data_IF_833173131508
#
_entry.id   IF_833173131508
#
_cell.length_a   1.000
_cell.length_b   1.000
_cell.length_c   1.000
_cell.angle_alpha   90.00
_cell.angle_beta   90.00
_cell.angle_gamma   90.00
#
_symmetry.space_group_name_H-M   'P 1'
#
loop_
_entity.id
_entity.type
_entity.pdbx_description
1 polymer ?
#
# COMPACT_ATOMS: atom_id res chain seq x y z
N UNK A 1 -2.28 10.00 -1.80
CA UNK A 1 -3.87 9.25 -2.27
C UNK A 1 -4.22 9.40 -3.46
N UNK A 2 -4.61 8.67 -4.36
CA UNK A 2 -5.60 8.97 -5.27
C UNK A 2 -7.00 8.23 -5.36
N UNK A 3 -7.95 8.84 -6.20
CA UNK A 3 -9.29 7.69 -6.04
C UNK A 3 -9.98 8.33 -7.25
N UNK A 4 -10.99 7.67 -7.77
CA UNK A 4 -12.03 7.41 -9.08
C UNK A 4 -13.24 7.10 -8.76
N UNK A 5 -14.31 7.48 -8.75
CA UNK A 5 -15.53 6.85 -8.72
C UNK A 5 -16.14 6.61 -9.95
N UNK A 6 -17.16 5.67 -9.71
CA UNK A 6 -18.09 5.13 -10.97
C UNK A 6 -18.54 5.93 -11.88
N UNK A 7 -18.45 7.78 -11.73
CA UNK A 7 -18.66 8.63 -12.56
C UNK A 7 -17.15 9.11 -13.13
N UNK A 8 -16.19 8.51 -13.35
CA UNK A 8 -14.91 8.74 -13.31
C UNK A 8 -14.76 10.05 -12.94
N UNK A 9 -15.21 10.67 -12.11
CA UNK A 9 -14.62 11.84 -11.16
C UNK A 9 -13.16 11.45 -10.51
N UNK A 10 -12.15 11.91 -10.42
CA UNK A 10 -10.85 11.24 -10.13
C UNK A 10 -10.72 12.61 -8.97
N UNK A 11 -10.04 12.42 -7.97
CA UNK A 11 -8.55 13.66 -7.27
C UNK A 11 -7.75 12.71 -6.48
N UNK A 12 -6.78 13.83 -6.38
CA UNK A 12 -5.65 13.04 -5.39
C UNK A 12 -5.50 13.77 -4.33
N UNK A 13 -4.68 13.52 -3.24
CA UNK A 13 -4.89 13.76 -1.98
C UNK A 13 -3.59 13.48 -1.22
N UNK A 14 -2.49 14.14 -0.62
CA UNK A 14 -1.73 13.84 -0.29
C UNK A 14 -1.55 14.37 1.30
N UNK A 15 -0.80 13.94 2.04
CA UNK A 15 -0.03 14.00 3.75
C UNK A 15 1.39 13.70 3.81
N UNK A 16 2.11 14.33 4.26
CA UNK A 16 3.44 14.07 4.99
C UNK A 16 3.33 13.63 6.32
N UNK A 17 4.08 12.41 5.99
CA UNK A 17 4.01 11.40 7.41
C UNK A 17 5.01 12.16 8.25
N UNK A 18 5.19 12.01 9.46
CA UNK A 18 5.94 12.25 10.70
C UNK A 18 7.11 12.01 10.33
N UNK A 19 7.16 10.73 9.94
CA UNK A 19 8.40 10.05 9.62
C UNK A 19 8.62 9.30 8.24
N UNK A 20 9.79 9.42 7.70
CA UNK A 20 10.01 8.36 6.76
C UNK A 20 9.57 6.86 7.74
N UNK A 21 8.87 6.11 6.55
CA UNK A 21 8.62 4.62 7.01
C UNK A 21 8.95 4.13 5.55
N UNK A 22 9.06 2.95 5.35
CA UNK A 22 8.92 1.55 4.81
C UNK A 22 8.22 0.82 4.91
N UNK A 23 7.20 0.82 6.36
CA UNK A 23 6.20 0.08 7.13
C UNK A 23 4.79 0.12 6.59
N UNK A 24 4.33 -1.10 5.60
CA UNK A 24 2.96 -1.09 4.96
C UNK A 24 2.21 -0.60 6.30
N UNK A 25 1.84 -0.81 6.97
CA UNK A 25 0.73 -0.40 8.45
C UNK A 25 0.67 0.89 8.26
N UNK A 26 1.99 1.65 8.53
CA UNK A 26 2.09 3.42 8.68
C UNK A 26 1.14 4.33 7.01
N UNK A 27 1.81 3.58 6.21
CA UNK A 27 1.43 3.99 4.43
C UNK A 27 -0.54 3.84 4.63
N UNK A 28 -0.90 2.40 4.88
CA UNK A 28 -1.81 1.69 4.95
C UNK A 28 -2.91 2.84 6.19
N UNK A 29 -2.43 3.00 7.00
CA UNK A 29 -3.03 3.91 8.12
C UNK A 29 -3.15 5.48 7.72
N UNK A 30 -2.02 5.89 6.96
CA UNK A 30 -2.53 7.38 6.76
C UNK A 30 -2.90 7.51 4.97
N UNK A 31 -3.29 6.58 4.21
CA UNK A 31 -3.94 6.75 2.97
C UNK A 31 -5.58 6.60 3.51
N UNK A 32 -5.76 5.13 4.53
CA UNK A 32 -7.08 5.22 5.10
C UNK A 32 -7.75 6.36 5.75
N UNK A 33 -6.68 6.73 6.41
CA UNK A 33 -7.10 8.68 7.06
C UNK A 33 -7.69 9.74 6.02
N UNK A 34 -7.15 9.58 4.98
CA UNK A 34 -6.64 10.69 4.14
C UNK A 34 -8.30 10.52 3.42
N UNK A 35 -8.58 8.72 3.19
CA UNK A 35 -9.54 8.32 2.33
C UNK A 35 -10.97 9.20 3.24
N UNK A 36 -10.93 8.47 4.99
CA UNK A 36 -12.06 9.05 5.37
C UNK A 36 -12.24 10.40 6.01
N UNK A 37 -11.14 11.24 5.66
CA UNK A 37 -11.28 12.41 6.02
C UNK A 37 -11.59 13.09 4.52
N UNK A 38 -11.19 12.75 3.21
CA UNK A 38 -11.71 13.54 1.70
C UNK A 38 -12.64 12.98 1.24
N UNK A 39 -13.47 11.61 1.29
CA UNK A 39 -14.38 11.01 0.51
C UNK A 39 -15.75 10.84 1.22
N UNK A 40 -16.41 11.38 0.66
CA UNK A 40 -17.87 11.13 1.02
C UNK A 40 -19.72 10.19 0.76
N UNK A 41 -18.79 9.14 0.19
CA UNK A 41 -19.67 8.09 -0.35
C UNK A 41 -20.77 8.81 -1.08
N UNK A 42 -20.55 9.29 -2.30
CA UNK A 42 -21.73 9.57 -3.13
C UNK A 42 -21.87 8.70 -4.23
N UNK A 43 -20.73 8.30 -4.28
CA UNK A 43 -20.34 7.50 -5.52
C UNK A 43 -19.88 6.50 -5.21
N UNK A 44 -20.05 5.06 -5.62
CA UNK A 44 -19.08 3.69 -5.55
C UNK A 44 -17.51 4.19 -6.29
N UNK A 45 -16.56 3.56 -5.27
CA UNK A 45 -15.17 3.53 -6.03
C UNK A 45 -14.92 2.90 -7.13
N UNK A 46 -14.19 3.17 -8.25
CA UNK A 46 -13.98 2.68 -8.96
C UNK A 46 -12.82 1.86 -8.47
N UNK A 47 -11.43 3.18 -8.08
CA UNK A 47 -9.85 2.89 -8.15
C UNK A 47 -9.52 3.43 -6.72
N UNK A 48 -8.13 2.65 -6.42
CA UNK A 48 -7.74 3.29 -5.48
C UNK A 48 -6.38 3.16 -5.51
N UNK A 49 -5.41 4.56 -5.65
CA UNK A 49 -3.86 4.47 -5.42
C UNK A 49 -3.21 5.09 -4.52
N UNK A 50 -2.05 4.44 -3.85
CA UNK A 50 -1.12 4.93 -3.13
C UNK A 50 -0.04 5.19 -3.54
N UNK A 51 0.35 6.32 -3.52
CA UNK A 51 2.10 6.45 -4.27
C UNK A 51 2.28 7.24 -3.01
N UNK A 52 3.88 6.57 -2.68
CA UNK A 52 5.00 7.08 -1.90
C UNK A 52 5.21 8.28 -2.51
N UNK A 53 6.00 9.25 -2.17
CA UNK A 53 6.53 10.27 -2.50
C UNK A 53 7.78 10.42 -1.31
N UNK A 54 8.96 12.04 -2.22
CA UNK A 54 9.54 12.46 -1.82
C UNK A 54 10.69 10.86 -0.87
N UNK A 55 11.01 9.64 -1.47
CA UNK A 55 11.62 8.49 -1.31
C UNK A 55 13.21 9.07 -0.93
N UNK A 56 13.94 8.37 0.45
CA UNK A 56 15.34 8.50 0.63
C UNK A 56 16.03 7.39 0.74
N UNK A 57 17.18 7.35 0.32
CA UNK A 57 18.02 6.05 0.84
C UNK A 57 17.47 5.77 2.10
N UNK A 58 17.65 4.62 2.36
CA UNK A 58 17.68 3.82 3.49
C UNK A 58 18.75 3.97 4.53
N UNK A 59 20.08 4.63 3.52
CA UNK A 59 21.58 4.93 4.47
C UNK A 59 20.90 6.13 5.45
N UNK A 60 20.25 6.79 4.57
CA UNK A 60 20.46 8.46 5.23
C UNK A 60 19.63 8.40 6.98
N UNK A 61 20.57 8.66 8.00
CA UNK A 61 20.36 8.87 8.98
C UNK A 61 18.82 9.23 9.17
N UNK A 62 17.69 9.12 9.96
CA UNK A 62 16.51 9.18 10.29
C UNK A 62 16.69 9.53 11.74
N UNK A 63 15.88 11.19 11.71
CA UNK A 63 15.97 11.74 12.92
C UNK A 63 14.66 10.87 13.45
N UNK A 64 14.97 10.30 14.78
CA UNK A 64 14.19 9.25 15.29
C UNK A 64 13.14 10.40 16.12
N UNK A 65 11.72 10.32 15.76
CA UNK A 65 10.95 11.06 16.78
C UNK A 65 10.79 10.41 18.17
N UNK A 66 10.80 11.05 19.57
CA UNK A 66 10.99 10.65 20.84
C UNK A 66 9.17 9.36 20.99
N UNK A 67 8.46 9.85 20.33
CA UNK A 67 7.30 9.36 20.12
C UNK A 67 7.26 7.67 19.75
N UNK A 68 8.81 7.23 19.21
CA UNK A 68 8.64 5.99 18.49
C UNK A 68 10.00 5.36 18.89
N UNK A 69 9.37 4.20 19.79
CA UNK A 69 10.41 3.17 20.26
C UNK A 69 11.45 2.52 18.68
N UNK A 70 12.65 3.16 19.22
CA UNK A 70 13.32 2.45 18.14
C UNK A 70 13.26 0.58 18.07
N UNK A 71 13.37 0.48 19.46
CA UNK A 71 13.08 -0.81 19.44
C UNK A 71 12.02 -1.56 18.64
N UNK A 72 10.89 -0.92 19.20
CA UNK A 72 9.44 -1.23 17.73
C UNK A 72 9.63 -1.48 16.83
N UNK A 73 10.15 -0.20 16.04
CA UNK A 73 10.57 -0.31 14.51
C UNK A 73 11.28 -1.53 14.21
N UNK A 74 12.17 -1.56 14.90
CA UNK A 74 13.15 -2.58 14.39
C UNK A 74 12.67 -4.11 14.39
N UNK A 75 11.57 -4.35 15.33
CA UNK A 75 10.99 -5.61 15.91
C UNK A 75 9.94 -5.94 14.58
N UNK A 76 9.61 -4.47 14.14
CA UNK A 76 8.29 -4.47 12.99
C UNK A 76 8.60 -5.01 11.96
N UNK A 77 10.55 -4.25 11.21
CA UNK A 77 10.94 -4.08 10.16
C UNK A 77 11.55 -5.35 10.19
N UNK A 78 12.41 -6.36 11.29
CA UNK A 78 12.60 -7.63 11.16
C UNK A 78 11.24 -8.58 10.81
N UNK A 79 10.11 -8.39 11.37
CA UNK A 79 9.15 -9.12 10.92
C UNK A 79 8.63 -9.04 9.88
N UNK A 80 8.51 -8.01 9.00
CA UNK A 80 8.09 -7.52 7.71
C UNK A 80 8.95 -8.25 6.65
N UNK A 81 10.64 -8.25 7.16
CA UNK A 81 11.39 -9.25 6.10
C UNK A 81 11.30 -10.20 6.11
N UNK A 82 10.91 -10.98 7.35
CA UNK A 82 10.43 -12.40 7.74
C UNK A 82 9.45 -12.47 6.69
N UNK A 83 8.07 -12.14 6.40
CA UNK A 83 6.87 -12.25 5.74
C UNK A 83 7.63 -12.18 4.18
N UNK A 84 8.22 -10.89 4.17
CA UNK A 84 8.54 -10.92 2.54
C UNK A 84 9.69 -12.24 2.14
N UNK A 85 10.36 -12.84 3.29
CA UNK A 85 11.14 -13.93 2.91
C UNK A 85 10.13 -15.37 2.57
N UNK A 86 9.03 -15.30 3.48
CA UNK A 86 8.40 -16.38 3.53
C UNK A 86 7.68 -16.24 2.11
N UNK A 87 7.05 -15.36 1.46
CA UNK A 87 6.39 -15.02 0.08
C UNK A 87 7.34 -15.34 -0.78
N UNK A 88 8.19 -14.59 -0.85
CA UNK A 88 9.55 -14.83 -1.89
C UNK A 88 9.61 -16.40 -2.05
N UNK A 89 9.64 -17.15 -0.83
CA UNK A 89 9.86 -18.63 -1.48
C UNK A 89 8.89 -19.71 -1.92
N UNK A 90 7.45 -19.61 -0.90
CA UNK A 90 6.61 -19.95 -1.17
C UNK A 90 5.35 -19.23 -1.87
N UNK A 91 5.20 -18.16 -2.80
CA UNK A 91 4.23 -17.15 -3.21
C UNK A 91 3.62 -16.57 -2.38
N UNK A 92 3.07 -15.44 -2.88
CA UNK A 92 2.19 -14.00 -2.02
C UNK A 92 1.70 -14.64 -1.21
N UNK A 93 0.53 -15.86 -0.91
CA UNK A 93 -0.45 -16.35 -0.72
C UNK A 93 0.15 -16.87 0.88
N UNK A 94 1.17 -17.11 0.84
CA UNK A 94 1.49 -18.29 2.00
C UNK A 94 1.53 -17.70 3.62
N UNK A 95 1.64 -15.95 3.47
CA UNK A 95 1.25 -15.61 4.40
C UNK A 95 0.18 -14.37 4.14
N UNK A 96 -0.88 -14.09 4.73
CA UNK A 96 -1.50 -12.96 4.70
C UNK A 96 -1.78 -12.43 6.14
N UNK A 97 -2.66 -11.39 6.29
CA UNK A 97 -3.50 -10.74 7.40
C UNK A 97 -4.92 -11.34 7.23
N UNK A 98 -4.85 -11.48 8.78
CA UNK A 98 -6.31 -12.61 8.80
C UNK A 98 -7.34 -11.51 8.68
N UNK A 99 -7.26 -9.91 8.66
CA UNK A 99 -8.42 -9.31 8.42
C UNK A 99 -8.82 -9.56 6.48
N UNK A 100 -7.77 -10.11 6.04
CA UNK A 100 -8.38 -10.47 4.53
C UNK A 100 -9.08 -11.50 4.51
N UNK A 101 -9.17 -12.59 4.84
CA UNK A 101 -10.13 -13.43 5.45
C UNK A 101 -11.37 -13.07 5.28
N UNK A 102 -12.05 -11.76 5.39
CA UNK A 102 -13.24 -11.75 6.16
C UNK A 102 -13.63 -10.62 4.54
N UNK A 103 -13.07 -11.27 3.48
CA UNK A 103 -13.60 -11.14 2.08
C UNK A 103 -13.18 -12.02 1.07
N UNK A 104 -14.02 -12.79 0.35
CA UNK A 104 -12.91 -14.42 -0.26
C UNK A 104 -12.10 -13.47 -1.57
N UNK A 105 -12.66 -12.18 -2.16
CA UNK A 105 -12.18 -11.38 -3.21
C UNK A 105 -10.97 -10.96 -2.87
N UNK A 106 -10.51 -10.13 -1.69
CA UNK A 106 -9.38 -9.70 -0.92
C UNK A 106 -8.97 -11.03 -0.45
N UNK A 107 -8.85 -11.73 -0.32
CA UNK A 107 -8.56 -12.70 0.59
C UNK A 107 -7.34 -13.39 -1.06
N UNK A 108 -7.82 -13.60 -2.11
CA UNK A 108 -7.20 -13.50 -3.13
C UNK A 108 -6.41 -12.58 -4.26
N UNK A 109 -6.33 -11.62 -3.80
CA UNK A 109 -6.01 -10.14 -4.49
C UNK A 109 -4.44 -10.19 -4.45
N UNK A 110 -3.88 -10.76 -5.16
CA UNK A 110 -2.54 -10.40 -5.92
C UNK A 110 -2.10 -9.09 -6.29
N UNK A 111 -1.86 -8.17 -5.40
CA UNK A 111 -1.23 -6.49 -6.28
C UNK A 111 -0.21 -6.55 -6.88
N UNK A 112 1.05 -8.02 -7.10
CA UNK A 112 2.32 -7.87 -7.41
C UNK A 112 1.61 -8.66 -8.52
N UNK A 113 0.95 -9.64 -8.62
CA UNK A 113 0.19 -10.50 -9.96
C UNK A 113 -0.70 -10.25 -10.69
N UNK A 114 -1.98 -9.89 -9.96
CA UNK A 114 -2.73 -9.65 -10.68
C UNK A 114 -2.86 -7.84 -11.25
N UNK A 115 -1.49 -7.46 -11.81
CA UNK A 115 -0.83 -6.31 -12.60
C UNK A 115 -2.17 -6.34 -14.13
N UNK A 116 -2.66 -6.44 -14.18
CA UNK A 116 -3.92 -6.05 -15.12
C UNK A 116 -3.88 -4.67 -15.54
N UNK A 117 -3.26 -3.97 -15.09
CA UNK A 117 -3.22 -2.27 -15.68
C UNK A 117 -2.31 -2.11 -16.58
N UNK A 118 -1.12 -2.40 -16.62
CA UNK A 118 -0.43 -2.41 -17.64
C UNK A 118 -0.70 -2.52 -19.01
N UNK A 119 -1.02 -1.40 -19.94
CA UNK A 119 -1.24 -1.84 -21.29
C UNK A 119 0.11 -2.44 -22.38
N UNK A 120 0.94 -2.85 -21.53
CA UNK A 120 1.89 -3.68 -22.11
C UNK A 120 0.91 -4.90 -23.68
N UNK A 121 0.16 -5.78 -22.55
CA UNK A 121 -0.53 -6.34 -23.42
C UNK A 121 -1.44 -6.20 -24.65
N UNK A 122 -1.82 -5.13 -24.49
CA UNK A 122 -2.49 -4.14 -25.63
C UNK A 122 -1.92 -3.69 -26.65
N UNK A 123 -0.63 -3.49 -26.28
CA UNK A 123 -0.22 -2.82 -27.66
C UNK A 123 0.80 -4.24 -28.86
N UNK A 124 1.29 -5.13 -28.14
CA UNK A 124 1.38 -6.31 -28.86
C UNK A 124 0.91 -7.11 -29.55
N UNK A 125 -0.60 -6.83 -29.33
CA UNK A 125 -1.23 -7.75 -30.53
C UNK A 125 -1.54 -7.35 -31.75
N UNK A 126 -1.07 -6.17 -32.28
CA UNK A 126 -1.06 -5.56 -33.47
C UNK A 126 0.20 -5.72 -34.00
N UNK A 127 0.59 -6.41 -34.65
CA UNK A 127 1.23 -7.12 -35.70
C UNK A 127 1.12 -8.11 -36.73
#
# INVERSE_FOLDING_TARGET
MSLRDSSLFSFERQVKLPQPTMQEKDIAEAAYQLYKKNYRWSEHLRSVGVRAIDLRPDTEPNQISFEYSAEKQEETERLESAIDGIRNRFGYYSVQRAVMYKDRFLSHCDAKGDHTIHPHGYLQGSV
#
